data_IF_974778037484
#
_entry.id   IF_974778037484
#
_cell.length_a   1.000
_cell.length_b   1.000
_cell.length_c   1.000
_cell.angle_alpha   90.00
_cell.angle_beta   90.00
_cell.angle_gamma   90.00
#
_symmetry.space_group_name_H-M   'P 1'
#
loop_
_entity.id
_entity.type
_entity.pdbx_description
1 polymer ?
#
# COMPACT_ATOMS: atom_id res chain seq x y z
N UNK A 1 20.31 9.06 -3.20
CA UNK A 1 19.28 8.88 -4.19
C UNK A 1 17.83 8.21 -3.61
N UNK A 2 17.31 9.02 -2.71
CA UNK A 2 16.30 7.97 -1.55
C UNK A 2 14.91 8.14 -2.29
N UNK A 3 14.39 7.69 -2.42
CA UNK A 3 12.49 7.15 -3.61
C UNK A 3 12.00 8.14 -2.27
N UNK A 4 11.49 9.13 -2.58
CA UNK A 4 10.56 10.02 -2.02
C UNK A 4 9.67 9.32 -1.24
N UNK A 5 8.99 9.14 -0.67
CA UNK A 5 7.63 8.43 0.19
C UNK A 5 6.55 9.42 -0.27
N UNK A 6 6.70 9.57 -1.49
CA UNK A 6 5.85 11.17 -2.03
C UNK A 6 4.68 10.34 -3.28
N UNK A 7 4.10 9.02 -2.57
CA UNK A 7 3.19 8.04 -3.28
C UNK A 7 1.77 8.35 -2.85
N UNK A 8 0.84 8.06 -3.57
CA UNK A 8 -0.11 8.32 -3.09
C UNK A 8 -0.45 6.47 -2.32
N UNK A 9 -0.99 6.84 -1.48
CA UNK A 9 -1.33 5.47 -0.62
C UNK A 9 -2.73 5.64 -0.42
N UNK A 10 -3.48 3.96 -1.06
CA UNK A 10 -4.67 3.48 -0.59
C UNK A 10 -4.57 2.76 0.66
N UNK A 11 -5.46 3.09 1.35
CA UNK A 11 -5.62 1.95 2.96
C UNK A 11 -6.89 1.17 2.59
N UNK A 12 -6.47 0.30 3.31
CA UNK A 12 -7.85 -0.98 3.13
C UNK A 12 -8.15 -1.34 4.04
N UNK A 13 -9.30 -1.00 4.95
CA UNK A 13 -10.16 -1.14 5.74
C UNK A 13 -11.19 -2.70 5.93
N UNK A 14 -11.40 -3.40 7.02
CA UNK A 14 -12.62 -4.56 6.81
C UNK A 14 -11.85 -5.79 5.94
N UNK A 15 -10.81 -5.63 5.61
CA UNK A 15 -10.19 -7.28 5.36
C UNK A 15 -11.05 -8.59 5.87
N UNK A 16 -11.78 -9.38 4.79
CA UNK A 16 -12.32 -10.33 4.88
C UNK A 16 -11.46 -11.45 5.74
N UNK A 17 -9.67 -11.11 4.92
CA UNK A 17 -8.57 -12.24 5.36
C UNK A 17 -7.40 -11.20 5.34
N UNK A 18 -6.57 -11.47 6.49
CA UNK A 18 -5.49 -11.18 6.47
C UNK A 18 -4.45 -11.35 5.13
N UNK A 19 -3.75 -10.45 4.90
CA UNK A 19 -3.16 -10.14 3.32
C UNK A 19 -1.72 -10.39 3.92
N UNK A 20 -1.23 -11.70 3.43
CA UNK A 20 -0.04 -12.01 4.00
C UNK A 20 1.27 -11.84 2.33
N UNK A 21 2.46 -11.66 3.08
CA UNK A 21 3.81 -11.23 2.33
C UNK A 21 3.62 -11.99 0.94
N UNK A 22 3.64 -11.37 -0.57
CA UNK A 22 3.81 -12.24 -1.58
C UNK A 22 2.07 -12.31 -2.25
N UNK A 23 1.32 -12.55 -1.42
CA UNK A 23 -0.50 -12.33 -1.83
C UNK A 23 -0.64 -11.32 -3.15
N UNK A 24 -0.88 -12.09 -3.92
CA UNK A 24 -1.53 -11.08 -5.38
C UNK A 24 -3.03 -10.72 -5.16
N UNK A 25 -2.87 -9.53 -4.80
CA UNK A 25 -4.47 -9.47 -4.42
C UNK A 25 -4.70 -8.28 -5.26
N UNK A 26 -5.93 -9.38 -5.88
CA UNK A 26 -6.47 -8.42 -7.26
C UNK A 26 -7.79 -7.29 -7.00
N UNK A 27 -7.49 -5.77 -7.57
CA UNK A 27 -7.96 -4.94 -7.14
C UNK A 27 -8.72 -4.40 -8.69
N UNK A 28 -9.77 -3.96 -8.12
CA UNK A 28 -10.58 -2.94 -9.04
C UNK A 28 -10.93 -1.65 -9.03
N UNK A 29 -9.89 -0.63 -9.67
CA UNK A 29 -10.35 0.84 -9.33
C UNK A 29 -11.44 1.46 -10.18
N UNK A 30 -11.74 2.08 -10.12
CA UNK A 30 -13.17 2.72 -10.56
C UNK A 30 -13.07 4.52 -10.45
N UNK A 31 -12.26 5.03 -11.79
CA UNK A 31 -11.71 6.04 -11.85
C UNK A 31 -12.87 6.66 -12.63
N UNK A 32 -13.22 8.22 -12.37
CA UNK A 32 -14.22 9.07 -12.74
C UNK A 32 -13.45 10.36 -13.59
N UNK A 33 -13.74 10.61 -14.44
CA UNK A 33 -13.26 11.65 -15.25
C UNK A 33 -13.93 12.98 -14.94
N UNK A 34 -13.18 13.83 -15.91
CA UNK A 34 -14.10 15.36 -15.44
C UNK A 34 -15.33 15.32 -16.37
N UNK A 35 -15.86 14.34 -17.44
CA UNK A 35 -17.13 14.27 -18.25
C UNK A 35 -17.85 13.42 -17.11
N UNK A 36 -17.34 12.93 -15.78
CA UNK A 36 -18.58 11.89 -15.72
C UNK A 36 -18.29 10.77 -15.78
N UNK A 37 -17.37 10.17 -16.90
CA UNK A 37 -17.31 8.70 -17.32
C UNK A 37 -16.46 7.82 -16.30
N UNK A 38 -17.21 6.85 -16.09
CA UNK A 38 -16.33 5.57 -15.00
C UNK A 38 -15.91 4.73 -15.91
N UNK A 39 -14.24 4.67 -15.76
CA UNK A 39 -13.51 3.62 -15.99
C UNK A 39 -13.37 2.62 -14.63
N UNK A 40 -13.19 1.12 -15.33
CA UNK A 40 -12.98 -0.02 -14.26
C UNK A 40 -11.54 -0.35 -14.72
N UNK A 41 -10.70 -0.23 -13.91
CA UNK A 41 -9.90 -0.88 -14.29
C UNK A 41 -9.03 -1.74 -13.07
N UNK A 42 -8.60 -2.93 -13.79
CA UNK A 42 -8.36 -4.46 -13.47
C UNK A 42 -6.79 -4.20 -12.97
N UNK A 43 -6.13 -4.09 -11.25
CA UNK A 43 -5.07 -4.06 -11.06
C UNK A 43 -4.59 -5.29 -10.45
N UNK A 44 -3.21 -5.84 -10.39
CA UNK A 44 -3.25 -7.10 -9.36
C UNK A 44 -1.90 -6.61 -8.70
N UNK A 45 -2.00 -6.48 -7.44
CA UNK A 45 -1.18 -5.82 -6.60
C UNK A 45 -0.66 -6.80 -5.91
N UNK A 46 0.89 -7.02 -5.69
CA UNK A 46 1.67 -7.84 -4.76
C UNK A 46 1.56 -7.21 -3.55
N UNK A 47 1.09 -7.53 -2.37
CA UNK A 47 1.32 -7.39 -0.79
C UNK A 47 2.50 -7.77 -0.72
N UNK A 48 3.25 -6.66 0.15
CA UNK A 48 4.53 -6.64 0.68
C UNK A 48 4.45 -5.95 2.40
N UNK A 49 5.28 -6.48 3.19
CA UNK A 49 5.07 -6.45 4.47
C UNK A 49 5.45 -4.93 4.79
N UNK A 50 4.65 -4.69 5.65
CA UNK A 50 4.65 -3.07 6.42
C UNK A 50 6.42 -2.97 7.01
N UNK A 51 7.40 -3.63 7.52
CA UNK A 51 7.97 -4.31 8.64
C UNK A 51 9.15 -3.95 7.71
N UNK A 52 9.50 -4.10 6.15
CA UNK A 52 10.31 -3.75 5.81
C UNK A 52 11.39 -2.99 5.41
N UNK A 53 10.54 -1.65 5.56
CA UNK A 53 11.39 -0.17 5.74
C UNK A 53 10.94 0.86 6.48
N UNK A 54 10.70 0.36 7.74
CA UNK A 54 10.41 0.91 8.95
C UNK A 54 11.52 0.86 10.08
N UNK A 55 12.28 0.40 10.13
CA UNK A 55 13.72 -0.40 11.15
C UNK A 55 15.15 0.94 10.73
N UNK A 56 14.74 1.84 10.37
CA UNK A 56 15.54 2.99 9.72
C UNK A 56 15.62 4.49 10.64
N UNK A 57 14.75 4.22 11.57
CA UNK A 57 14.67 5.40 12.45
C UNK A 57 14.03 5.97 13.42
N UNK A 58 14.02 5.11 15.12
CA UNK A 58 14.05 5.88 15.97
C UNK A 58 15.12 5.35 16.81
N UNK A 59 15.59 6.33 17.80
CA UNK A 59 16.38 5.83 18.99
C UNK A 59 16.76 5.25 19.68
N UNK A 60 18.40 5.64 19.65
CA UNK A 60 18.88 5.02 20.94
C UNK A 60 17.82 5.44 22.10
N UNK A 61 18.10 3.76 22.66
CA UNK A 61 17.67 3.82 24.19
C UNK A 61 18.56 2.73 24.25
N UNK A 62 19.76 2.79 25.07
CA UNK A 62 20.47 2.22 25.82
C UNK A 62 20.05 2.19 27.32
N UNK A 63 19.84 0.92 27.75
CA UNK A 63 19.67 0.78 29.01
C UNK A 63 18.76 -0.83 29.25
N UNK A 64 19.95 -1.01 30.72
CA UNK A 64 20.28 -1.89 31.26
C UNK A 64 20.42 -3.23 30.63
#
# INVERSE_FOLDING_TARGET
MALDADGYHVMFMGLLAQVKEGDQVPLTLTVENAKGVKESIKVTAVARSLTADAHSGHGDHSGH
#
